data_IF_529733473065
#
_entry.id   IF_529733473065
#
_cell.length_a   1.000
_cell.length_b   1.000
_cell.length_c   1.000
_cell.angle_alpha   90.00
_cell.angle_beta   90.00
_cell.angle_gamma   90.00
#
_symmetry.space_group_name_H-M   'P 1'
#
loop_
_entity.id
_entity.type
_entity.pdbx_description
1 polymer ?
#
# COMPACT_ATOMS: atom_id res chain seq x y z
N UNK A 1 20.52 14.02 -7.84
CA UNK A 1 19.52 13.38 -8.25
C UNK A 1 18.20 13.67 -7.39
N UNK A 2 17.26 13.49 -8.27
CA UNK A 2 15.47 13.84 -7.95
C UNK A 2 15.22 12.70 -6.67
N UNK A 3 14.79 13.46 -5.09
CA UNK A 3 14.23 12.83 -4.40
C UNK A 3 12.98 12.48 -4.52
N UNK A 4 12.57 11.30 -5.42
CA UNK A 4 10.86 11.14 -5.84
C UNK A 4 10.64 9.80 -4.42
N UNK A 5 9.32 9.93 -4.12
CA UNK A 5 9.09 8.75 -3.03
C UNK A 5 7.69 9.15 -4.01
N UNK A 6 6.88 7.05 -3.32
CA UNK A 6 6.15 6.36 -4.02
C UNK A 6 5.40 5.85 -2.69
N UNK A 7 4.29 5.96 -2.80
CA UNK A 7 3.10 5.05 -2.64
C UNK A 7 2.56 4.18 -3.33
N UNK A 8 2.47 2.88 -3.34
CA UNK A 8 1.19 1.96 -4.05
C UNK A 8 0.27 1.58 -2.69
N UNK A 9 -0.86 1.73 -3.54
CA UNK A 9 -1.83 1.48 -2.92
C UNK A 9 -2.28 0.42 -3.20
N UNK A 10 -2.78 -0.74 -2.36
CA UNK A 10 -3.42 -2.05 -2.79
C UNK A 10 -5.25 -1.66 -3.04
N UNK A 11 -5.76 -2.57 -4.45
CA UNK A 11 -7.21 -2.66 -4.29
C UNK A 11 -7.99 -2.69 -3.45
N UNK A 12 -9.10 -2.95 -3.77
CA UNK A 12 -10.18 -3.00 -2.66
C UNK A 12 -10.80 -4.47 -2.71
N UNK A 13 -10.37 -5.15 -1.58
CA UNK A 13 -10.54 -6.51 -1.48
C UNK A 13 -12.44 -7.00 -1.25
N UNK A 14 -12.85 -7.74 -1.82
CA UNK A 14 -14.22 -8.20 -1.82
C UNK A 14 -14.85 -8.49 -0.66
N UNK A 15 -13.66 -9.06 0.26
CA UNK A 15 -14.01 -9.50 1.48
C UNK A 15 -13.04 -8.73 3.10
N UNK A 16 -13.57 -8.61 3.56
CA UNK A 16 -13.24 -7.36 4.81
C UNK A 16 -12.31 -8.58 5.57
N UNK A 17 -12.67 -9.68 6.10
CA UNK A 17 -12.14 -10.70 7.07
C UNK A 17 -10.95 -11.63 6.33
N UNK A 18 -11.01 -11.78 5.23
CA UNK A 18 -9.81 -11.97 4.40
C UNK A 18 -8.97 -10.99 4.03
N UNK A 19 -9.19 -9.78 4.01
CA UNK A 19 -7.85 -8.56 3.86
C UNK A 19 -7.09 -8.59 5.13
N UNK A 20 -7.63 -8.56 6.06
CA UNK A 20 -6.73 -8.35 6.94
C UNK A 20 -6.23 -9.17 7.29
N UNK A 21 -6.47 -10.37 7.40
CA UNK A 21 -5.44 -11.34 7.71
C UNK A 21 -4.40 -11.83 6.76
N UNK A 22 -2.78 -11.77 7.57
CA UNK A 22 -2.13 -11.99 6.92
C UNK A 22 -1.69 -13.37 5.78
N UNK A 23 -2.16 -14.38 6.16
CA UNK A 23 -2.26 -15.46 5.67
C UNK A 23 -3.31 -15.52 4.14
N UNK A 24 -4.39 -14.91 4.17
CA UNK A 24 -5.29 -14.75 2.91
C UNK A 24 -5.13 -13.97 2.20
N UNK A 25 -4.88 -12.53 2.88
CA UNK A 25 -4.67 -11.50 2.21
C UNK A 25 -3.73 -11.32 1.13
N UNK A 26 -3.60 -10.72 -0.35
CA UNK A 26 -3.57 -10.69 -1.64
C UNK A 26 -3.16 -9.66 -1.83
N UNK A 27 -2.66 -8.76 -1.49
CA UNK A 27 -2.09 -7.16 -1.69
C UNK A 27 -0.49 -7.23 -1.50
N UNK A 28 -0.08 -8.40 -0.56
CA UNK A 28 1.20 -8.22 -0.36
C UNK A 28 1.43 -9.18 -0.86
N UNK A 29 0.95 -9.94 -2.23
CA UNK A 29 1.27 -11.06 -3.12
C UNK A 29 1.38 -10.54 -4.46
N UNK A 30 1.91 -11.18 -5.20
CA UNK A 30 2.12 -10.66 -6.71
C UNK A 30 2.75 -9.35 -7.27
N UNK A 31 2.76 -8.40 -7.85
CA UNK A 31 3.54 -7.56 -8.63
C UNK A 31 3.61 -6.16 -7.31
N UNK A 32 3.08 -6.23 -6.25
CA UNK A 32 3.46 -4.90 -4.82
C UNK A 32 4.88 -5.32 -4.44
N UNK A 33 5.00 -6.29 -4.01
CA UNK A 33 6.45 -6.57 -3.74
C UNK A 33 7.54 -6.27 -4.53
N UNK A 34 7.17 -6.62 -5.90
CA UNK A 34 8.34 -6.33 -7.05
C UNK A 34 8.43 -5.15 -7.12
N UNK A 35 7.38 -4.47 -7.79
CA UNK A 35 7.37 -3.19 -7.61
C UNK A 35 8.20 -2.26 -6.74
N UNK A 36 7.70 -2.23 -5.56
CA UNK A 36 8.68 -1.67 -4.63
C UNK A 36 10.22 -2.37 -4.64
N UNK A 37 10.59 -3.29 -4.50
CA UNK A 37 11.60 -3.60 -5.14
C UNK A 37 12.29 -2.88 -6.47
N UNK A 38 11.70 -2.62 -7.83
CA UNK A 38 12.43 -2.33 -8.65
C UNK A 38 12.59 -0.76 -8.76
N UNK A 39 11.30 0.21 -7.94
CA UNK A 39 11.60 1.46 -7.73
C UNK A 39 12.61 1.77 -6.54
N UNK A 40 12.57 0.85 -5.19
CA UNK A 40 13.55 1.27 -4.25
C UNK A 40 14.86 1.35 -4.99
N UNK A 41 15.10 0.00 -5.71
CA UNK A 41 16.77 0.14 -6.88
C UNK A 41 16.94 1.32 -8.02
N UNK A 42 16.14 1.90 -7.88
CA UNK A 42 15.96 3.33 -8.96
C UNK A 42 16.29 4.53 -7.94
N UNK A 43 16.18 4.18 -6.64
CA UNK A 43 16.85 5.58 -5.49
C UNK A 43 15.12 6.05 -5.24
N UNK A 44 13.93 5.57 -5.43
CA UNK A 44 12.92 6.07 -5.10
C UNK A 44 12.43 5.22 -3.87
N UNK A 45 12.31 6.18 -3.04
CA UNK A 45 11.49 5.68 -1.63
C UNK A 45 10.38 5.08 -1.76
N UNK A 46 9.66 3.89 -1.45
CA UNK A 46 7.73 3.58 -1.89
C UNK A 46 7.74 2.58 -0.77
N UNK A 47 6.74 3.41 -0.57
CA UNK A 47 5.47 2.91 1.08
C UNK A 47 4.35 1.65 -0.04
N UNK A 48 4.02 0.52 1.15
CA UNK A 48 3.19 -0.51 0.42
C UNK A 48 2.31 -0.25 1.47
N UNK A 49 1.89 0.63 2.20
CA UNK A 49 1.06 0.63 3.38
C UNK A 49 -0.47 -0.30 3.55
N UNK A 50 -0.74 -1.29 4.39
CA UNK A 50 -2.15 -1.53 4.72
C UNK A 50 -3.29 -0.17 4.69
N UNK A 51 -3.92 -0.42 3.81
CA UNK A 51 -4.91 0.63 3.95
C UNK A 51 -6.22 0.62 5.00
N UNK A 52 -6.54 1.49 5.43
CA UNK A 52 -7.41 0.61 7.01
C UNK A 52 -8.97 0.83 6.06
N UNK A 53 -10.00 -0.87 6.69
CA UNK A 53 -11.12 -0.85 6.04
C UNK A 53 -11.20 -1.05 4.90
N UNK A 54 -10.28 -1.47 3.72
CA UNK A 54 -9.89 -1.19 2.32
C UNK A 54 -11.10 -1.59 1.62
N UNK A 55 -11.81 -2.21 1.59
CA UNK A 55 -13.54 -2.26 1.25
C UNK A 55 -14.49 -1.26 1.33
N UNK A 56 -14.25 -0.05 2.72
CA UNK A 56 -15.09 0.80 2.50
C UNK A 56 -14.35 2.01 1.94
N UNK A 57 -14.86 3.24 1.08
CA UNK A 57 -14.22 4.68 0.91
C UNK A 57 -14.19 5.02 1.81
N UNK A 58 -13.54 4.89 2.66
CA UNK A 58 -13.57 6.17 3.96
C UNK A 58 -12.53 7.08 3.90
N UNK A 59 -12.05 8.03 2.97
CA UNK A 59 -11.57 9.13 2.41
C UNK A 59 -10.48 9.81 3.60
N UNK A 60 -11.24 9.93 4.83
CA UNK A 60 -10.84 10.48 6.08
C UNK A 60 -9.42 9.76 6.83
N UNK A 61 -10.39 8.28 7.34
CA UNK A 61 -9.55 7.30 7.27
C UNK A 61 -7.75 6.99 6.63
N UNK A 62 -8.31 6.80 4.82
CA UNK A 62 -6.98 6.40 3.98
C UNK A 62 -6.43 7.83 4.33
N UNK A 63 -6.68 9.14 4.35
CA UNK A 63 -5.93 10.26 4.48
C UNK A 63 -4.94 9.95 5.90
N UNK A 64 -5.84 9.81 6.78
CA UNK A 64 -5.20 9.50 8.12
C UNK A 64 -3.86 8.73 8.09
N UNK A 65 -3.93 7.77 7.36
CA UNK A 65 -3.24 6.48 7.04
C UNK A 65 -1.89 6.69 5.99
N UNK A 66 -2.12 7.83 5.25
CA UNK A 66 -1.17 8.75 4.28
C UNK A 66 -0.47 9.53 4.94
N UNK A 67 -0.64 10.36 6.27
CA UNK A 67 -0.04 11.27 6.72
C UNK A 67 1.34 10.91 7.37
N UNK A 68 0.66 9.60 7.76
CA UNK A 68 1.91 8.62 8.47
C UNK A 68 3.40 8.17 7.89
N UNK A 69 3.31 8.37 6.83
CA UNK A 69 4.57 8.10 5.59
C UNK A 69 4.87 9.60 5.15
N UNK A 70 6.40 9.73 5.31
CA UNK A 70 7.11 10.91 5.17
C UNK A 70 7.28 10.48 3.56
N UNK A 71 6.63 10.72 2.58
CA UNK A 71 6.45 10.53 1.16
C UNK A 71 6.50 11.80 0.64
#
# INVERSE_FOLDING_TARGET
MSNKKCIIIHGCPSDAEKAMNPETRTYDKHWIPWAKKELTAKNIETETPLMPSPWEPDYEKFKNEFEKYNV
#
